data_IF_428936217814
#
_entry.id   IF_428936217814
#
_cell.length_a   1.000
_cell.length_b   1.000
_cell.length_c   1.000
_cell.angle_alpha   90.00
_cell.angle_beta   90.00
_cell.angle_gamma   90.00
#
_symmetry.space_group_name_H-M   'P 1'
#
loop_
_entity.id
_entity.type
_entity.pdbx_description
1 polymer ?
#
# COMPACT_ATOMS: atom_id res chain seq x y z
N UNK A 1 -17.28 -4.09 -9.19
CA UNK A 1 -16.91 -5.78 -9.64
C UNK A 1 -15.83 -6.14 -9.60
N UNK A 2 -15.61 -7.19 -9.22
CA UNK A 2 -14.11 -8.09 -8.65
C UNK A 2 -13.73 -7.94 -10.36
N UNK A 3 -12.29 -7.56 -10.56
CA UNK A 3 -12.29 -7.61 -11.71
C UNK A 3 -11.53 -8.87 -11.80
N UNK A 4 -11.91 -9.84 -13.04
CA UNK A 4 -11.93 -11.10 -13.40
C UNK A 4 -10.57 -11.54 -13.59
N UNK A 5 -9.59 -12.48 -13.19
CA UNK A 5 -8.70 -12.97 -13.92
C UNK A 5 -8.42 -13.02 -15.25
N UNK A 6 -7.72 -12.94 -15.59
CA UNK A 6 -6.87 -13.35 -17.54
C UNK A 6 -6.81 -14.99 -16.82
N UNK A 7 -7.29 -15.78 -17.72
CA UNK A 7 -7.19 -17.11 -18.24
C UNK A 7 -5.65 -17.80 -18.72
N UNK A 8 -4.88 -18.26 -17.90
CA UNK A 8 -3.68 -18.55 -17.86
C UNK A 8 -3.19 -19.09 -19.51
N UNK A 9 -2.12 -18.85 -20.04
CA UNK A 9 -1.73 -19.40 -21.19
C UNK A 9 -0.10 -19.95 -20.88
N UNK A 10 0.12 -20.94 -21.45
CA UNK A 10 1.79 -21.63 -20.98
C UNK A 10 2.12 -22.27 -19.38
N UNK A 11 2.83 -22.54 -19.32
CA UNK A 11 3.45 -22.90 -18.29
C UNK A 11 4.66 -22.01 -17.33
N UNK A 12 4.73 -21.88 -16.44
CA UNK A 12 5.79 -21.01 -15.56
C UNK A 12 6.80 -21.29 -15.82
N UNK A 13 7.63 -20.35 -16.41
CA UNK A 13 9.12 -20.69 -16.77
C UNK A 13 9.75 -19.66 -16.21
N UNK A 14 11.07 -20.24 -15.43
CA UNK A 14 12.42 -19.41 -15.05
C UNK A 14 13.25 -19.07 -15.88
N UNK A 15 13.40 -17.60 -15.66
CA UNK A 15 14.82 -17.52 -16.39
C UNK A 15 15.66 -16.94 -16.11
N UNK A 16 16.97 -16.89 -16.45
CA UNK A 16 18.08 -15.85 -15.62
C UNK A 16 17.91 -14.17 -15.97
N UNK A 17 18.10 -13.55 -15.28
CA UNK A 17 18.34 -11.85 -14.61
C UNK A 17 19.04 -11.58 -14.11
N UNK A 18 20.52 -11.60 -14.21
CA UNK A 18 20.93 -11.42 -13.38
C UNK A 18 21.33 -9.62 -13.44
N UNK A 19 22.09 -9.57 -12.49
CA UNK A 19 21.91 -7.98 -11.32
C UNK A 19 20.56 -7.07 -11.84
N UNK A 20 19.55 -7.56 -12.44
CA UNK A 20 18.16 -7.52 -12.48
C UNK A 20 17.49 -6.98 -11.60
N UNK A 21 17.40 -6.48 -10.74
CA UNK A 21 16.61 -5.95 -9.35
C UNK A 21 15.64 -4.78 -9.29
N UNK A 22 14.86 -3.82 -10.37
CA UNK A 22 14.71 -2.76 -10.22
C UNK A 22 13.22 -3.26 -11.60
N UNK A 23 11.96 -3.10 -11.30
CA UNK A 23 10.79 -3.13 -12.41
C UNK A 23 11.68 -2.07 -13.85
N UNK A 24 12.02 -1.48 -13.42
CA UNK A 24 11.97 -0.45 -15.14
C UNK A 24 13.65 -1.00 -15.48
N UNK A 25 14.66 -1.95 -14.87
CA UNK A 25 15.46 -2.74 -15.31
C UNK A 25 15.23 -3.84 -16.33
N UNK A 26 13.86 -4.94 -15.31
CA UNK A 26 13.33 -6.00 -16.24
C UNK A 26 12.64 -5.35 -17.46
N UNK A 27 12.08 -4.10 -17.40
CA UNK A 27 11.53 -3.72 -18.52
C UNK A 27 11.86 -3.06 -20.00
N UNK A 28 13.42 -2.81 -19.43
CA UNK A 28 14.48 -2.21 -20.96
C UNK A 28 15.09 -3.87 -21.10
N UNK A 29 15.31 -3.73 -22.78
CA UNK A 29 16.51 -4.58 -22.79
C UNK A 29 17.42 -5.17 -22.35
N UNK A 30 17.68 -6.70 -22.56
CA UNK A 30 16.73 -7.47 -22.87
C UNK A 30 15.29 -8.53 -22.67
N UNK A 31 15.27 -8.18 -21.71
CA UNK A 31 13.86 -8.74 -21.09
C UNK A 31 12.58 -8.26 -21.62
N UNK A 32 12.36 -6.63 -22.12
CA UNK A 32 10.90 -6.23 -22.67
C UNK A 32 9.96 -6.37 -21.71
N UNK A 33 10.01 -6.46 -20.52
CA UNK A 33 8.80 -6.95 -19.65
C UNK A 33 7.98 -5.62 -19.48
N UNK A 34 6.89 -5.17 -19.81
CA UNK A 34 6.30 -4.18 -19.60
C UNK A 34 6.07 -3.78 -18.21
N UNK A 35 6.01 -3.05 -17.34
CA UNK A 35 6.09 -3.04 -16.08
C UNK A 35 4.34 -2.99 -15.42
N UNK A 36 3.65 -2.63 -16.16
CA UNK A 36 2.64 -3.51 -16.28
C UNK A 36 1.70 -5.34 -16.18
N UNK A 37 3.04 -5.73 -16.67
CA UNK A 37 2.77 -6.58 -16.39
C UNK A 37 3.61 -7.92 -15.67
N UNK A 38 4.35 -6.87 -14.92
CA UNK A 38 5.44 -7.61 -13.62
C UNK A 38 4.25 -7.58 -12.36
N UNK A 39 4.60 -8.10 -11.73
CA UNK A 39 3.99 -8.60 -10.42
C UNK A 39 5.43 -7.91 -9.19
N UNK A 40 5.32 -6.61 -8.66
CA UNK A 40 6.16 -5.64 -7.79
C UNK A 40 5.95 -6.58 -6.26
N UNK A 41 6.61 -7.38 -5.75
CA UNK A 41 6.68 -8.12 -4.45
C UNK A 41 7.52 -7.14 -3.10
N UNK A 42 6.67 -6.62 -2.02
CA UNK A 42 7.41 -5.66 -1.25
C UNK A 42 7.22 -6.36 -0.03
N UNK A 43 7.87 -6.63 0.97
CA UNK A 43 8.14 -7.26 1.98
C UNK A 43 8.27 -6.17 3.28
N UNK A 44 7.35 -6.71 4.23
CA UNK A 44 6.83 -5.80 5.65
C UNK A 44 7.17 -6.60 6.72
N UNK A 45 7.43 -6.26 7.73
CA UNK A 45 7.32 -6.37 9.31
C UNK A 45 6.14 -6.09 9.85
N UNK A 46 5.20 -7.18 10.07
CA UNK A 46 3.83 -6.30 10.80
C UNK A 46 3.69 -7.19 12.44
N UNK A 47 3.42 -6.66 13.59
CA UNK A 47 3.38 -7.31 14.60
C UNK A 47 4.77 -8.34 15.06
N UNK A 48 6.04 -8.34 14.31
CA UNK A 48 7.26 -9.00 14.30
C UNK A 48 7.13 -10.06 13.44
N UNK A 49 6.35 -10.23 12.70
CA UNK A 49 6.11 -11.22 11.38
C UNK A 49 5.91 -10.17 10.04
N UNK A 50 7.25 -11.32 9.24
CA UNK A 50 7.27 -10.88 7.85
C UNK A 50 5.48 -11.08 7.22
N UNK A 51 4.73 -10.36 6.24
CA UNK A 51 3.68 -10.38 5.43
C UNK A 51 4.40 -9.96 4.02
N UNK A 52 3.84 -10.15 2.68
CA UNK A 52 4.07 -9.69 1.50
C UNK A 52 3.40 -9.12 1.08
N UNK A 53 3.21 -7.76 0.00
CA UNK A 53 2.21 -6.73 -0.42
C UNK A 53 2.97 -7.29 -1.54
N UNK A 54 1.64 -7.35 -2.80
CA UNK A 54 1.84 -7.51 -4.35
C UNK A 54 0.92 -6.58 -5.00
N UNK A 55 1.77 -5.73 -5.49
CA UNK A 55 1.39 -4.47 -6.48
C UNK A 55 1.90 -4.96 -7.82
N UNK A 56 1.05 -4.35 -8.65
CA UNK A 56 1.60 -4.25 -9.96
C UNK A 56 2.59 -3.29 -10.57
N UNK A 57 3.35 -3.75 -11.38
CA UNK A 57 4.92 -3.02 -11.65
C UNK A 57 5.13 -1.98 -11.21
N UNK A 58 4.03 -0.97 -12.34
CA UNK A 58 3.61 0.32 -12.78
C UNK A 58 2.98 1.07 -11.19
N UNK A 59 2.52 0.29 -10.96
CA UNK A 59 2.13 1.23 -9.37
C UNK A 59 2.88 1.28 -8.00
N UNK A 60 2.68 2.18 -7.19
CA UNK A 60 3.30 2.72 -6.00
C UNK A 60 2.40 2.22 -4.65
N UNK A 61 3.16 1.58 -3.56
CA UNK A 61 2.45 1.87 -2.40
C UNK A 61 1.85 2.56 -1.70
N UNK A 62 0.98 2.89 -1.35
CA UNK A 62 0.38 3.78 -0.43
C UNK A 62 0.27 3.11 0.73
N UNK A 63 1.32 3.05 1.60
CA UNK A 63 1.73 2.66 2.93
C UNK A 63 0.81 2.94 4.37
N UNK A 64 -0.34 4.20 3.72
CA UNK A 64 -1.32 4.40 5.02
C UNK A 64 -2.52 3.16 4.91
N UNK A 65 -2.73 2.56 3.49
CA UNK A 65 -3.68 1.60 3.50
C UNK A 65 -3.34 0.02 3.74
N UNK A 66 -2.12 -0.01 4.34
CA UNK A 66 -1.88 -1.12 4.89
C UNK A 66 -2.47 -1.13 6.27
N UNK A 67 -2.69 -0.33 7.05
CA UNK A 67 -3.44 -0.09 8.40
C UNK A 67 -4.70 -1.05 8.32
N UNK A 68 -5.16 -1.21 6.98
CA UNK A 68 -6.40 -1.66 6.70
C UNK A 68 -6.02 -3.32 6.81
N UNK A 69 -4.86 -3.85 6.99
CA UNK A 69 -4.37 -5.30 7.55
C UNK A 69 -4.78 -5.74 9.01
N UNK A 70 -4.71 -4.31 10.11
CA UNK A 70 -4.85 -4.22 11.35
C UNK A 70 -3.66 -4.19 12.07
N UNK A 71 -2.39 -4.57 11.64
CA UNK A 71 -1.08 -4.38 12.27
C UNK A 71 -1.27 -2.93 12.93
N UNK A 72 -0.86 -3.18 14.31
CA UNK A 72 -0.66 -1.43 14.97
C UNK A 72 1.00 -1.20 14.64
N UNK A 73 1.42 -1.36 14.18
CA UNK A 73 2.99 -1.73 13.99
C UNK A 73 3.12 -2.18 13.20
N UNK A 74 3.65 -1.48 11.59
CA UNK A 74 4.70 -2.56 10.54
C UNK A 74 5.95 -1.21 10.30
N UNK A 75 6.54 -1.86 9.33
CA UNK A 75 8.31 -1.51 8.49
C UNK A 75 8.24 -1.99 7.84
N UNK A 76 9.07 -2.01 6.71
CA UNK A 76 9.49 -2.44 5.45
C UNK A 76 10.16 -3.33 6.37
N UNK A 77 10.93 -5.03 5.61
CA UNK A 77 11.63 -5.52 6.21
C UNK A 77 12.72 -5.35 5.67
N UNK A 78 14.15 -5.66 6.25
CA UNK A 78 15.83 -5.46 6.34
C UNK A 78 16.17 -6.77 4.95
N UNK A 79 17.43 -6.66 4.27
CA UNK A 79 17.53 -7.79 3.83
C UNK A 79 18.04 -8.54 4.27
N UNK A 80 18.67 -8.74 5.31
CA UNK A 80 18.69 -10.33 6.34
C UNK A 80 17.48 -10.40 7.01
N UNK A 81 16.33 -10.00 7.24
CA UNK A 81 14.80 -10.83 7.48
C UNK A 81 14.25 -11.36 6.14
N UNK A 82 14.34 -10.79 5.29
CA UNK A 82 13.53 -10.99 4.22
C UNK A 82 14.25 -12.37 3.55
N UNK A 83 15.73 -12.55 3.30
CA UNK A 83 16.59 -13.85 3.12
C UNK A 83 15.89 -15.14 3.63
N UNK A 84 16.00 -15.45 4.82
CA UNK A 84 15.67 -16.61 5.29
C UNK A 84 14.21 -17.19 4.93
N UNK A 85 13.17 -15.99 4.99
CA UNK A 85 11.92 -16.07 4.54
C UNK A 85 11.33 -16.65 3.26
N UNK A 86 12.40 -15.78 2.27
CA UNK A 86 11.80 -15.99 0.88
C UNK A 86 13.19 -16.77 0.29
N UNK A 87 14.47 -16.66 0.60
CA UNK A 87 14.99 -17.38 0.07
C UNK A 87 16.26 -16.61 -1.30
N UNK A 88 15.55 -15.19 -1.28
CA UNK A 88 16.78 -14.48 -2.17
C UNK A 88 16.39 -12.75 -1.64
N UNK A 89 17.89 -12.02 -2.11
CA UNK A 89 17.49 -10.87 -2.01
C UNK A 89 16.42 -9.74 -2.59
N UNK A 90 16.28 -8.67 -2.18
CA UNK A 90 15.07 -7.66 -3.27
C UNK A 90 15.91 -7.33 -4.18
N UNK A 91 14.72 -7.33 -5.21
CA UNK A 91 14.89 -7.47 -6.77
C UNK A 91 14.90 -8.70 -7.14
N UNK A 92 14.45 -10.11 -6.49
CA UNK A 92 14.43 -10.96 -7.59
C UNK A 92 13.08 -12.04 -6.66
N UNK A 93 12.45 -11.24 -5.60
CA UNK A 93 11.19 -11.88 -4.86
C UNK A 93 9.77 -12.22 -5.67
N UNK A 94 9.43 -12.91 -5.12
CA UNK A 94 7.74 -13.48 -5.41
C UNK A 94 6.81 -14.42 -4.67
N UNK A 95 6.09 -14.23 -4.51
CA UNK A 95 4.80 -14.94 -3.82
C UNK A 95 4.24 -15.75 -4.85
N UNK A 96 4.86 -16.64 -5.94
CA UNK A 96 4.76 -17.42 -6.52
C UNK A 96 4.77 -18.86 -5.53
N UNK A 97 3.25 -19.89 -5.61
CA UNK A 97 3.29 -20.92 -4.85
C UNK A 97 4.73 -22.28 -4.76
N UNK A 98 5.06 -22.82 -3.71
CA UNK A 98 5.91 -23.08 -3.51
C UNK A 98 7.36 -22.77 -3.99
N UNK A 99 7.90 -21.36 -3.88
CA UNK A 99 9.01 -20.99 -4.52
C UNK A 99 9.35 -20.06 -2.87
N UNK A 100 8.09 -20.17 -2.09
CA UNK A 100 8.58 -19.50 -0.87
C UNK A 100 9.27 -20.46 0.12
N UNK A 101 10.63 -19.82 1.12
CA UNK A 101 11.22 -21.01 1.59
C UNK A 101 10.41 -21.20 3.09
N UNK A 102 9.92 -20.08 3.27
CA UNK A 102 9.39 -20.03 5.06
C UNK A 102 8.07 -19.58 5.21
N UNK A 103 7.23 -20.25 3.96
CA UNK A 103 5.50 -19.84 3.66
C UNK A 103 4.94 -19.51 5.21
N UNK A 104 5.31 -20.17 6.09
CA UNK A 104 4.55 -20.75 7.30
C UNK A 104 5.00 -19.24 8.60
N UNK A 105 6.09 -19.07 7.99
CA UNK A 105 6.78 -17.50 9.05
C UNK A 105 6.23 -16.04 8.50
N UNK A 106 4.91 -16.13 7.31
CA UNK A 106 4.58 -15.33 6.72
C UNK A 106 3.21 -14.73 7.67
N UNK A 107 2.90 -13.58 7.87
CA UNK A 107 1.15 -13.36 8.70
C UNK A 107 0.53 -13.61 7.46
N UNK A 108 1.10 -13.15 5.92
CA UNK A 108 -0.19 -13.23 5.05
C UNK A 108 0.67 -13.23 3.76
N UNK A 109 0.00 -13.43 2.69
CA UNK A 109 0.37 -12.66 1.29
C UNK A 109 -0.82 -11.84 0.73
N UNK A 110 -0.83 -9.96 0.87
CA UNK A 110 -1.51 -9.19 0.53
C UNK A 110 -1.09 -8.62 -1.36
N UNK A 111 -2.47 -8.85 -1.93
CA UNK A 111 -2.31 -8.41 -3.12
C UNK A 111 -3.30 -7.11 -4.03
N UNK A 112 -2.91 -5.82 -4.06
CA UNK A 112 -3.79 -5.35 -5.11
C UNK A 112 -4.59 -5.74 -5.48
N UNK A 113 -5.95 -5.19 -5.76
CA UNK A 113 -6.94 -5.32 -6.70
C UNK A 113 -6.52 -5.82 -8.27
N UNK A 114 -5.71 -4.34 -8.47
CA UNK A 114 -4.97 -4.09 -10.08
C UNK A 114 -4.00 -5.63 -10.61
N UNK A 115 -3.39 -5.69 -9.74
CA UNK A 115 -2.89 -7.56 -10.06
C UNK A 115 -3.50 -8.48 -11.12
N UNK A 116 -4.93 -8.39 -10.73
CA UNK A 116 -6.23 -9.06 -11.54
C UNK A 116 -6.01 -8.67 -12.79
N UNK A 117 -5.55 -7.79 -13.23
CA UNK A 117 -5.45 -6.71 -14.85
C UNK A 117 -4.33 -7.49 -15.35
N UNK A 118 -3.16 -8.60 -14.78
CA UNK A 118 -2.18 -9.02 -15.07
C UNK A 118 -2.40 -10.18 -15.91
N UNK A 119 -2.36 -10.50 -16.83
CA UNK A 119 -2.75 -11.93 -16.91
C UNK A 119 -1.61 -13.16 -17.33
N UNK A 120 -0.54 -12.93 -18.04
CA UNK A 120 1.06 -13.83 -17.93
C UNK A 120 1.65 -13.15 -17.53
N UNK A 121 2.02 -12.54 -16.05
CA UNK A 121 2.88 -12.05 -15.40
C UNK A 121 4.19 -12.11 -15.25
N UNK A 122 4.64 -11.93 -15.30
CA UNK A 122 6.83 -11.91 -14.69
C UNK A 122 7.03 -11.41 -13.05
N UNK A 123 7.33 -12.12 -12.06
CA UNK A 123 7.66 -11.45 -10.83
C UNK A 123 8.81 -12.71 -10.43
N UNK A 124 9.80 -12.06 -9.23
CA UNK A 124 11.44 -13.14 -9.05
C UNK A 124 10.89 -14.49 -8.66
N UNK A 125 12.09 -14.67 -9.01
CA UNK A 125 11.80 -16.81 -8.41
C UNK A 125 12.32 -17.21 -7.29
N UNK A 126 12.39 -15.77 -6.20
CA UNK A 126 13.05 -16.45 -5.04
C UNK A 126 14.34 -17.07 -5.13
N UNK A 127 14.85 -16.81 -6.16
CA UNK A 127 16.55 -16.83 -6.39
C UNK A 127 16.96 -15.70 -6.98
N UNK A 128 18.48 -15.85 -6.39
CA UNK A 128 19.12 -14.05 -7.03
C UNK A 128 19.58 -14.45 -8.38
N UNK A 129 18.66 -13.05 -8.86
CA UNK A 129 19.21 -13.12 -10.68
C UNK A 129 18.70 -14.21 -11.69
N UNK A 130 17.07 -14.85 -10.37
CA UNK A 130 15.97 -14.97 -11.54
C UNK A 130 14.66 -14.61 -11.36
N UNK A 131 13.97 -15.13 -12.64
CA UNK A 131 12.72 -14.69 -12.30
C UNK A 131 11.79 -15.21 -12.97
N UNK A 132 10.43 -15.81 -12.69
CA UNK A 132 9.32 -16.68 -13.44
C UNK A 132 8.83 -15.63 -14.15
N UNK A 133 8.15 -16.18 -15.38
CA UNK A 133 7.54 -15.54 -16.90
C UNK A 133 6.14 -16.75 -16.43
N UNK A 134 5.30 -16.04 -17.18
CA UNK A 134 3.72 -16.68 -17.52
C UNK A 134 2.97 -16.87 -16.04
N UNK A 135 3.45 -16.43 -15.06
CA UNK A 135 2.59 -16.22 -13.73
C UNK A 135 1.47 -15.68 -13.98
N UNK A 136 0.39 -16.36 -13.35
CA UNK A 136 -0.88 -16.22 -13.07
C UNK A 136 -1.28 -16.13 -11.63
N UNK A 137 -2.40 -15.02 -11.60
CA UNK A 137 -2.59 -14.48 -10.58
C UNK A 137 -3.27 -15.83 -9.70
N UNK A 138 -4.63 -16.32 -10.42
CA UNK A 138 -5.42 -17.49 -9.50
C UNK A 138 -4.69 -18.86 -10.26
N UNK A 139 -4.00 -19.36 -10.15
CA UNK A 139 -3.14 -20.48 -10.77
C UNK A 139 -1.90 -20.93 -9.88
N UNK A 140 -1.22 -19.42 -9.90
CA UNK A 140 0.26 -20.01 -9.19
C UNK A 140 0.38 -18.73 -7.93
N UNK A 141 -0.11 -17.88 -7.93
CA UNK A 141 0.12 -16.79 -6.24
C UNK A 141 -0.45 -16.97 -5.15
N UNK A 142 0.68 -16.86 -4.17
CA UNK A 142 -0.12 -17.87 -2.74
C UNK A 142 -0.90 -16.67 -2.01
N UNK A 143 -1.71 -16.08 -2.52
CA UNK A 143 -2.57 -14.78 -2.16
C UNK A 143 -3.58 -15.45 -0.59
N UNK A 144 -3.45 -14.61 0.33
CA UNK A 144 -4.33 -14.93 0.84
C UNK A 144 -5.15 -13.89 0.84
N UNK A 145 -5.11 -12.51 0.83
CA UNK A 145 -6.60 -11.96 0.22
C UNK A 145 -6.29 -10.66 -0.20
N UNK A 146 -7.15 -10.31 -0.83
CA UNK A 146 -7.00 -8.36 -1.79
C UNK A 146 -7.54 -7.58 -0.59
N UNK A 147 -6.90 -6.53 -1.16
CA UNK A 147 -7.17 -5.21 -1.13
C UNK A 147 -6.69 -3.77 -1.96
N UNK A 148 -7.09 -2.87 -1.31
CA UNK A 148 -7.00 -1.77 -2.13
C UNK A 148 -5.33 -0.96 -1.50
N UNK A 149 -3.94 -0.98 -1.74
CA UNK A 149 -2.47 -0.93 -1.39
C UNK A 149 -2.33 0.29 -2.65
N UNK A 150 -2.16 0.33 -3.33
CA UNK A 150 -1.45 1.31 -4.37
C UNK A 150 -2.26 2.87 -4.18
N UNK A 151 -1.14 3.66 -4.50
CA UNK A 151 -1.48 4.93 -5.08
C UNK A 151 -2.71 5.49 -6.04
N UNK A 152 -3.36 6.16 -5.86
CA UNK A 152 -3.83 6.40 -6.93
C UNK A 152 -2.86 7.31 -7.83
N UNK A 153 -3.89 7.35 -9.34
CA UNK A 153 -2.81 8.19 -10.48
C UNK A 153 -3.53 9.20 -10.71
N UNK A 154 -3.72 10.45 -11.16
CA UNK A 154 -4.57 12.00 -11.11
C UNK A 154 -5.06 10.96 -12.48
N UNK A 155 -6.30 11.79 -13.03
CA UNK A 155 -7.57 10.69 -14.02
C UNK A 155 -8.10 9.60 -13.94
N UNK A 156 -7.52 8.65 -12.58
CA UNK A 156 -8.28 7.79 -12.38
C UNK A 156 -9.81 7.55 -11.87
N UNK A 157 -10.62 7.26 -12.60
CA UNK A 157 -11.94 7.28 -11.95
C UNK A 157 -12.37 7.57 -10.55
N UNK A 158 -12.64 8.58 -10.25
CA UNK A 158 -13.68 8.87 -9.03
C UNK A 158 -14.93 7.47 -8.11
N UNK A 159 -14.34 6.71 -7.20
CA UNK A 159 -14.98 5.77 -6.57
C UNK A 159 -16.58 5.69 -6.64
N UNK A 160 -16.72 7.28 -6.68
CA UNK A 160 -18.02 7.52 -6.13
C UNK A 160 -18.78 8.03 -7.13
N UNK A 161 -18.19 9.45 -8.30
CA UNK A 161 -18.97 9.95 -8.89
C UNK A 161 -18.17 9.66 -10.82
N UNK A 162 -17.38 8.47 -10.60
CA UNK A 162 -16.82 7.82 -12.08
C UNK A 162 -15.90 9.34 -12.84
N UNK A 163 -15.88 10.27 -11.96
CA UNK A 163 -15.02 11.45 -12.97
C UNK A 163 -13.84 11.06 -12.40
N UNK A 164 -12.76 11.82 -13.43
CA UNK A 164 -11.11 11.67 -13.55
C UNK A 164 -10.82 12.24 -12.24
N UNK A 165 -10.03 11.93 -11.56
CA UNK A 165 -9.30 12.58 -10.45
C UNK A 165 -8.39 13.40 -10.10
N UNK A 166 -8.52 14.57 -9.84
CA UNK A 166 -7.29 15.77 -9.69
C UNK A 166 -6.59 15.09 -8.27
N UNK A 167 -5.22 15.75 -8.57
CA UNK A 167 -4.43 15.44 -7.64
C UNK A 167 -3.99 17.21 -7.64
N UNK A 168 -3.99 17.51 -5.92
CA UNK A 168 -3.84 18.96 -5.66
C UNK A 168 -2.67 18.99 -4.37
N UNK A 169 -1.90 19.77 -4.48
CA UNK A 169 -0.96 19.91 -3.40
C UNK A 169 -1.87 21.03 -2.55
N UNK A 170 -1.61 20.31 -1.01
CA UNK A 170 -2.25 20.94 -0.01
C UNK A 170 -1.61 21.07 1.38
N UNK A 171 -1.82 21.98 2.59
CA UNK A 171 -1.02 22.14 3.48
C UNK A 171 -2.60 21.60 4.80
N UNK A 172 -2.35 20.55 5.30
CA UNK A 172 -3.29 20.50 6.60
C UNK A 172 -3.50 21.38 7.58
N UNK A 173 -3.84 22.43 7.51
CA UNK A 173 -4.74 23.15 8.66
C UNK A 173 -5.48 22.73 9.98
N UNK A 174 -6.11 21.50 9.68
CA UNK A 174 -7.13 20.98 10.92
C UNK A 174 -7.46 19.54 10.56
N UNK A 175 -7.80 18.70 11.36
CA UNK A 175 -8.05 17.63 11.37
C UNK A 175 -9.11 17.29 12.47
N UNK A 176 -10.37 15.84 11.92
CA UNK A 176 -11.45 16.10 12.98
C UNK A 176 -11.29 14.58 12.84
N UNK A 177 -11.70 13.93 13.82
CA UNK A 177 -11.64 12.36 14.51
C UNK A 177 -12.74 12.22 15.01
N UNK A 178 -13.95 10.75 14.86
CA UNK A 178 -14.10 9.93 15.21
C UNK A 178 -13.43 8.94 15.98
N UNK A 179 -13.25 9.36 17.03
CA UNK A 179 -12.52 8.15 18.34
C UNK A 179 -13.59 7.11 18.86
N UNK A 180 -14.64 7.11 19.08
CA UNK A 180 -15.25 6.02 19.08
C UNK A 180 -15.26 6.26 20.73
N UNK A 181 -15.25 4.72 21.45
CA UNK A 181 -14.76 4.30 22.51
C UNK A 181 -13.37 3.99 22.66
N UNK A 182 -12.57 4.34 21.92
CA UNK A 182 -11.12 4.13 22.39
C UNK A 182 -10.42 4.77 23.22
N UNK A 183 -10.49 5.83 23.85
CA UNK A 183 -10.27 6.49 24.93
C UNK A 183 -10.91 6.09 25.99
N UNK A 184 -12.32 6.09 25.86
CA UNK A 184 -13.55 6.23 26.98
C UNK A 184 -13.26 4.47 27.80
N UNK A 185 -12.91 3.70 26.84
CA UNK A 185 -12.88 1.86 27.47
C UNK A 185 -11.58 1.85 27.98
N UNK A 186 -10.62 2.83 27.92
CA UNK A 186 -8.89 2.74 28.26
C UNK A 186 -8.70 3.13 29.76
N UNK A 187 -9.88 4.74 29.58
CA UNK A 187 -9.36 5.47 30.90
C UNK A 187 -10.84 5.22 31.67
N UNK A 188 -12.36 4.58 31.17
CA UNK A 188 -13.27 4.11 32.28
C UNK A 188 -14.08 5.26 32.55
N UNK A 189 -14.19 6.19 30.92
CA UNK A 189 -14.96 7.43 31.03
C UNK A 189 -16.36 6.40 30.65
N UNK A 190 -17.67 6.77 31.75
CA UNK A 190 -18.47 5.91 31.89
C UNK A 190 -20.02 7.56 31.77
N UNK A 191 -21.30 7.13 31.14
CA UNK A 191 -21.88 7.84 31.57
C UNK A 191 -23.38 6.46 31.85
N UNK A 192 -24.39 7.03 32.65
CA UNK A 192 -25.42 6.12 33.35
C UNK A 192 -26.80 7.10 32.04
N UNK A 193 -27.52 6.19 31.41
CA UNK A 193 -28.54 6.56 30.65
C UNK A 193 -29.97 6.57 31.38
N UNK A 194 -31.03 6.99 30.80
CA UNK A 194 -32.51 6.44 31.21
C UNK A 194 -32.60 5.63 32.16
N UNK A 195 -32.25 4.67 31.15
CA UNK A 195 -32.36 2.72 31.91
C UNK A 195 -31.51 2.65 33.49
N UNK A 196 -30.80 3.45 33.75
CA UNK A 196 -29.78 3.10 34.62
C UNK A 196 -28.70 2.29 34.40
N UNK A 197 -28.31 2.06 33.06
CA UNK A 197 -27.29 1.40 32.30
C UNK A 197 -26.23 2.22 32.49
N UNK A 198 -24.80 1.73 32.38
CA UNK A 198 -23.35 2.13 32.33
C UNK A 198 -23.18 2.33 30.98
N UNK A 199 -22.50 3.26 30.29
CA UNK A 199 -21.86 3.11 28.85
C UNK A 199 -21.08 3.99 28.35
N UNK A 200 -20.05 3.58 27.54
CA UNK A 200 -18.84 4.64 27.55
C UNK A 200 -19.14 5.48 26.48
N UNK A 201 -18.41 6.73 27.44
CA UNK A 201 -18.74 8.29 26.24
C UNK A 201 -18.20 7.89 25.14
N UNK A 202 -19.22 7.88 23.69
CA UNK A 202 -18.63 8.04 21.87
C UNK A 202 -18.08 9.50 22.17
N UNK A 203 -16.95 9.47 22.03
CA UNK A 203 -15.57 10.50 21.42
C UNK A 203 -15.95 11.10 20.10
N UNK A 204 -15.58 12.67 20.00
CA UNK A 204 -14.75 13.17 18.58
C UNK A 204 -13.61 14.06 19.16
N UNK A 205 -12.92 14.19 17.93
CA UNK A 205 -11.85 15.27 18.67
C UNK A 205 -11.53 16.12 17.41
N UNK A 206 -11.43 17.60 17.20
CA UNK A 206 -10.88 18.37 16.38
C UNK A 206 -9.84 19.46 16.61
N UNK A 207 -9.11 19.32 15.82
CA UNK A 207 -7.88 20.28 15.92
C UNK A 207 -7.29 21.10 14.76
N UNK A 208 -7.38 22.29 14.67
CA UNK A 208 -6.68 23.31 13.51
C UNK A 208 -5.15 23.47 14.18
N UNK A 209 -4.07 23.53 13.43
CA UNK A 209 -3.06 23.88 13.65
C UNK A 209 -2.61 25.72 14.05
N UNK A 210 -2.88 26.03 14.72
CA UNK A 210 -2.97 27.96 14.88
C UNK A 210 -1.92 28.29 14.01
N UNK A 211 -0.14 27.71 14.43
CA UNK A 211 0.87 28.64 14.19
C UNK A 211 1.13 28.08 12.31
N UNK A 212 0.80 26.82 12.13
CA UNK A 212 0.51 26.39 10.46
C UNK A 212 -0.23 27.07 9.33
N UNK A 213 -1.73 27.33 10.24
CA UNK A 213 -2.82 28.03 9.55
C UNK A 213 -2.18 29.28 9.26
N UNK A 214 -1.62 30.35 10.19
CA UNK A 214 -0.57 31.64 9.70
C UNK A 214 0.28 31.22 8.89
N UNK A 215 1.10 29.91 8.66
CA UNK A 215 1.76 29.56 7.71
C UNK A 215 0.91 29.26 5.98
N UNK A 216 0.16 28.57 6.19
CA UNK A 216 -0.59 28.51 4.96
C UNK A 216 -1.27 29.43 4.40
N UNK A 217 -1.62 30.66 5.44
CA UNK A 217 -2.27 31.99 5.06
C UNK A 217 -1.10 32.59 4.02
N UNK A 218 -0.12 32.78 4.65
CA UNK A 218 1.21 33.16 3.66
C UNK A 218 1.51 32.64 2.37
N UNK A 219 1.38 31.07 2.47
CA UNK A 219 1.67 30.53 0.83
C UNK A 219 0.68 31.08 0.49
N UNK A 220 -0.77 30.98 0.27
CA UNK A 220 -1.65 31.35 -0.42
C UNK A 220 -1.25 33.35 -0.21
N UNK A 221 -1.13 33.79 -0.04
CA UNK A 221 -1.45 35.05 0.13
C UNK A 221 0.23 36.00 0.44
N UNK A 222 1.21 35.62 -0.88
CA UNK A 222 2.22 36.42 -0.71
C UNK A 222 2.49 36.88 -2.26
N UNK A 223 2.89 37.89 -2.33
CA UNK A 223 3.98 38.54 -3.55
C UNK A 223 5.14 38.32 -3.55
N UNK A 224 5.89 38.98 -4.95
CA UNK A 224 7.64 39.14 -4.72
C UNK A 224 8.15 40.36 -3.75
N UNK A 225 7.26 40.83 -3.14
CA UNK A 225 7.41 41.84 -2.39
C UNK A 225 7.51 41.81 -0.51
N UNK A 226 6.47 40.94 -0.51
CA UNK A 226 6.03 40.18 0.79
C UNK A 226 4.61 39.46 1.03
N UNK A 227 4.39 39.45 2.19
CA UNK A 227 3.15 38.99 2.49
C UNK A 227 2.09 39.39 2.62
N UNK A 228 0.89 39.22 1.73
CA UNK A 228 -0.40 39.93 1.16
C UNK A 228 -1.33 39.49 2.66
N UNK A 229 -1.62 40.16 3.71
CA UNK A 229 -2.78 39.53 4.33
C UNK A 229 -3.91 39.91 3.90
N UNK A 230 -5.02 38.77 4.22
CA UNK A 230 -6.14 38.61 4.45
C UNK A 230 -6.90 39.82 4.93
N UNK A 231 -7.56 40.60 4.56
CA UNK A 231 -8.52 41.27 5.64
C UNK A 231 -9.36 41.00 7.34
N UNK A 232 -9.26 39.80 7.48
CA UNK A 232 -10.09 39.30 8.25
C UNK A 232 -8.79 39.19 9.24
N UNK A 233 -7.27 38.98 8.86
CA UNK A 233 -5.68 38.69 9.82
C UNK A 233 -4.69 39.57 9.65
N UNK A 234 -5.46 40.75 9.43
CA UNK A 234 -3.94 41.99 8.69
C UNK A 234 -3.97 42.40 10.13
#
# INVERSE_FOLDING_TARGET
KDLVDAAPAGAVEEFATPGIVTIAALAAAPYNVAADQQFKTLVYIGDGKPFLVILRGSDELEEAKLGSLGFPVFRAATAEEIEPVLGAKPGSLGAVKGTIKAPEALAGIFADHAIRLIGNGTTGANKDGFHLRNVNVARDLAITKFGDFRRVRPGEPCPQSGQPLQVRRGIEVGHIFKLGTKYSEKFGAVYTDDQKQSHLMVMGCYGIGISRTMQAVIEQSHDTDGIVWPWNVA
#
